data_IF_184382342478
#
_entry.id   IF_184382342478
#
_cell.length_a   1.000
_cell.length_b   1.000
_cell.length_c   1.000
_cell.angle_alpha   90.00
_cell.angle_beta   90.00
_cell.angle_gamma   90.00
#
_symmetry.space_group_name_H-M   'P 1'
#
loop_
_entity.id
_entity.type
_entity.pdbx_description
1 polymer ?
#
# COMPACT_ATOMS: atom_id res chain seq x y z
N UNK A 1 -20.79 -14.55 5.37
CA UNK A 1 -21.32 -14.13 3.87
C UNK A 1 -22.19 -13.49 3.89
N UNK A 2 -22.21 -11.69 3.71
CA UNK A 2 -23.50 -11.33 4.07
C UNK A 2 -23.99 -11.38 2.42
N UNK A 3 -24.94 -12.03 2.63
CA UNK A 3 -26.20 -12.12 1.53
C UNK A 3 -26.53 -10.89 0.78
N UNK A 4 -26.42 -10.09 -0.33
CA UNK A 4 -26.68 -9.08 -0.91
C UNK A 4 -27.04 -9.67 -2.14
N UNK A 5 -28.41 -8.70 -2.18
CA UNK A 5 -29.41 -8.87 -3.71
C UNK A 5 -29.69 -7.74 -4.31
N UNK A 6 -28.97 -8.02 -5.48
CA UNK A 6 -29.16 -7.73 -6.81
C UNK A 6 -30.58 -7.54 -7.66
N UNK A 7 -31.35 -6.74 -8.01
CA UNK A 7 -32.61 -6.76 -8.85
C UNK A 7 -32.80 -5.91 -10.26
N UNK A 8 -33.50 -6.65 -10.99
CA UNK A 8 -33.68 -5.83 -12.15
C UNK A 8 -35.00 -5.90 -12.81
N UNK A 9 -35.56 -4.94 -13.48
CA UNK A 9 -36.79 -4.95 -13.62
C UNK A 9 -37.08 -5.37 -15.34
N UNK A 10 -38.05 -6.44 -15.45
CA UNK A 10 -38.27 -6.40 -17.13
C UNK A 10 -39.22 -5.87 -17.60
N UNK A 11 -39.48 -4.82 -17.97
CA UNK A 11 -40.79 -4.19 -18.64
C UNK A 11 -41.26 -4.96 -20.05
N UNK A 12 -42.30 -4.93 -20.45
CA UNK A 12 -42.97 -5.35 -21.93
C UNK A 12 -44.07 -4.69 -21.85
N UNK A 13 -44.52 -4.00 -23.47
CA UNK A 13 -45.26 -3.42 -23.89
C UNK A 13 -46.09 -4.05 -24.99
N UNK A 14 -47.09 -5.00 -24.70
CA UNK A 14 -47.88 -5.63 -25.93
C UNK A 14 -49.18 -4.69 -26.19
N UNK A 15 -49.75 -4.48 -27.44
CA UNK A 15 -50.73 -4.19 -27.88
C UNK A 15 -51.67 -2.67 -26.83
N UNK A 16 -50.47 -2.14 -26.19
CA UNK A 16 -51.12 -0.59 -25.20
C UNK A 16 -50.87 -1.24 -24.19
N UNK A 17 -50.78 -2.68 -23.38
CA UNK A 17 -51.03 -3.11 -22.35
C UNK A 17 -49.18 -3.25 -21.92
N UNK A 18 -49.04 -2.88 -20.60
CA UNK A 18 -48.12 -3.02 -20.06
C UNK A 18 -47.76 -3.79 -18.83
N UNK A 19 -46.81 -4.59 -18.68
CA UNK A 19 -46.61 -5.43 -17.57
C UNK A 19 -44.76 -5.26 -17.36
N UNK A 20 -44.53 -5.36 -15.81
CA UNK A 20 -43.04 -5.37 -15.19
C UNK A 20 -43.12 -5.97 -14.50
N UNK A 21 -42.38 -6.88 -14.15
CA UNK A 21 -41.14 -8.23 -13.22
C UNK A 21 -40.69 -7.50 -12.78
N UNK A 22 -40.27 -7.62 -11.35
CA UNK A 22 -38.85 -7.38 -10.59
C UNK A 22 -38.58 -8.93 -10.73
N UNK A 23 -37.12 -9.06 -10.82
CA UNK A 23 -36.07 -10.26 -10.39
C UNK A 23 -35.31 -9.98 -9.57
N UNK A 24 -34.94 -10.79 -8.82
CA UNK A 24 -34.44 -10.76 -7.14
C UNK A 24 -33.10 -11.43 -7.49
N UNK A 25 -32.04 -11.60 -7.70
CA UNK A 25 -30.51 -12.49 -7.77
C UNK A 25 -29.92 -12.40 -6.46
N UNK A 26 -29.39 -13.64 -5.60
CA UNK A 26 -28.79 -13.66 -4.65
C UNK A 26 -27.09 -13.39 -4.76
N UNK A 27 -26.97 -12.50 -4.44
CA UNK A 27 -25.25 -12.15 -4.94
C UNK A 27 -24.22 -11.91 -3.97
N UNK A 28 -23.06 -13.16 -4.05
CA UNK A 28 -22.39 -13.18 -2.81
C UNK A 28 -21.23 -11.88 -2.67
N UNK A 29 -21.52 -11.17 -1.62
CA UNK A 29 -20.79 -9.94 -1.59
C UNK A 29 -19.85 -10.01 -1.00
N UNK A 30 -18.57 -9.65 -1.10
CA UNK A 30 -17.26 -10.00 -1.11
C UNK A 30 -16.73 -8.99 -0.01
N UNK A 31 -15.99 -8.81 1.21
CA UNK A 31 -15.32 -7.87 1.88
C UNK A 31 -14.48 -6.82 1.09
N UNK A 32 -14.45 -5.39 1.82
CA UNK A 32 -14.32 -4.50 1.29
C UNK A 32 -12.17 -3.99 1.39
N UNK A 33 -11.74 -5.41 2.22
CA UNK A 33 -10.43 -5.35 2.72
C UNK A 33 -10.42 -6.55 4.12
N UNK A 34 -9.13 -6.68 3.87
CA UNK A 34 -9.03 -7.77 4.92
C UNK A 34 -9.41 -7.57 5.94
N UNK A 35 -9.41 -6.89 7.04
CA UNK A 35 -9.92 -6.33 8.28
C UNK A 35 -11.15 -6.63 8.09
N UNK A 36 -12.48 -6.63 7.20
CA UNK A 36 -13.66 -6.39 7.52
C UNK A 36 -13.91 -8.19 6.96
N UNK A 37 -13.19 -8.95 6.39
CA UNK A 37 -12.58 -10.38 6.01
C UNK A 37 -12.68 -11.21 7.46
N UNK A 38 -11.66 -10.43 8.10
CA UNK A 38 -11.33 -10.81 9.51
C UNK A 38 -12.39 -10.44 10.44
N UNK A 39 -13.05 -9.47 10.25
CA UNK A 39 -14.02 -9.12 11.82
C UNK A 39 -15.48 -10.21 11.59
N UNK A 40 -16.09 -10.71 9.81
CA UNK A 40 -16.45 -12.17 9.78
C UNK A 40 -16.41 -13.03 10.07
N UNK A 41 -14.80 -13.41 9.84
CA UNK A 41 -14.45 -14.83 10.24
C UNK A 41 -13.03 -14.63 10.92
N UNK A 42 -13.35 -14.88 12.59
CA UNK A 42 -12.42 -14.64 13.54
C UNK A 42 -11.40 -15.30 13.20
N UNK A 43 -9.92 -15.50 13.01
CA UNK A 43 -9.35 -16.76 13.48
C UNK A 43 -8.59 -16.95 11.75
N UNK A 44 -9.06 -16.03 11.07
CA UNK A 44 -8.76 -16.55 9.08
C UNK A 44 -6.78 -16.50 9.63
N UNK A 45 -6.45 -17.48 8.62
CA UNK A 45 -4.94 -17.26 8.38
C UNK A 45 -4.34 -16.16 7.28
N UNK A 46 -3.00 -15.86 7.92
CA UNK A 46 -2.61 -15.29 6.61
C UNK A 46 -2.76 -15.42 5.46
N UNK A 47 -2.75 -14.55 4.27
CA UNK A 47 -2.96 -15.40 2.87
C UNK A 47 -3.32 -14.39 1.22
N UNK A 48 -4.30 -15.36 0.51
CA UNK A 48 -4.63 -14.69 -0.29
C UNK A 48 -6.35 -14.61 -0.23
N UNK A 49 -6.70 -13.55 -0.67
CA UNK A 49 -8.80 -13.86 -0.31
C UNK A 49 -9.09 -12.76 -1.23
N UNK A 50 -10.54 -13.25 -2.05
CA UNK A 50 -10.80 -12.08 -2.40
C UNK A 50 -11.57 -11.75 -2.39
N UNK A 51 -11.30 -9.99 -2.58
CA UNK A 51 -11.91 -8.92 -1.76
C UNK A 51 -12.52 -8.04 -2.90
N UNK A 52 -13.34 -7.64 -2.68
CA UNK A 52 -14.05 -6.38 -3.51
C UNK A 52 -13.96 -4.60 -3.15
N UNK A 53 -12.99 -4.05 -3.27
CA UNK A 53 -12.77 -2.62 -2.72
C UNK A 53 -13.80 -1.48 -2.65
N UNK A 54 -14.24 -1.16 -3.70
CA UNK A 54 -15.61 -0.75 -3.75
C UNK A 54 -16.66 -1.17 -3.65
N UNK A 55 -17.05 -2.47 -3.28
CA UNK A 55 -18.01 -3.06 -2.27
C UNK A 55 -19.59 -3.56 -3.27
N UNK A 56 -20.12 -2.31 -3.20
CA UNK A 56 -21.40 -2.28 -4.42
C UNK A 56 -20.77 -1.72 -5.93
N UNK A 57 -19.39 -1.06 -5.98
CA UNK A 57 -19.03 -0.03 -7.09
C UNK A 57 -18.90 -1.08 -8.53
N UNK A 58 -18.93 -0.43 -9.41
CA UNK A 58 -18.78 -0.91 -10.53
C UNK A 58 -17.04 -2.13 -10.75
N UNK A 59 -16.47 -2.03 -9.88
CA UNK A 59 -15.37 -2.48 -9.87
C UNK A 59 -15.69 -3.81 -9.47
N UNK A 60 -14.23 -5.07 -9.78
CA UNK A 60 -14.68 -6.18 -9.83
C UNK A 60 -14.29 -6.56 -8.67
N UNK A 61 -14.49 -7.75 -7.43
CA UNK A 61 -13.81 -8.34 -6.68
C UNK A 61 -12.46 -9.03 -7.28
N UNK A 62 -11.71 -8.60 -6.78
CA UNK A 62 -9.72 -9.06 -6.88
C UNK A 62 -9.00 -10.05 -5.89
N UNK A 63 -7.78 -10.56 -6.11
CA UNK A 63 -7.14 -11.17 -5.22
C UNK A 63 -6.20 -10.51 -4.23
N UNK A 64 -6.16 -10.45 -2.95
CA UNK A 64 -5.29 -9.22 -2.16
C UNK A 64 -4.45 -10.25 -1.30
N UNK A 65 -3.63 -9.96 -0.77
CA UNK A 65 -2.80 -10.56 0.38
C UNK A 65 -3.01 -10.13 1.69
N UNK A 66 -3.60 -10.74 2.60
CA UNK A 66 -4.24 -10.57 3.87
C UNK A 66 -2.83 -10.88 5.23
N UNK A 67 -2.78 -10.05 5.48
CA UNK A 67 -1.93 -10.30 6.84
C UNK A 67 -2.76 -10.21 8.33
N UNK A 68 -3.66 -11.13 8.53
CA UNK A 68 -4.57 -11.62 9.24
C UNK A 68 -3.45 -11.49 10.98
N UNK A 69 -2.69 -11.18 10.98
CA UNK A 69 -2.16 -11.90 12.58
C UNK A 69 -0.91 -10.60 13.04
N UNK A 70 0.05 -9.82 12.03
CA UNK A 70 0.48 -8.65 12.90
C UNK A 70 -0.22 -7.28 13.54
N UNK A 71 -0.06 -7.63 14.91
CA UNK A 71 -0.48 -6.27 15.22
C UNK A 71 -2.17 -6.22 15.37
N UNK A 72 -3.01 -7.31 15.37
CA UNK A 72 -4.54 -7.56 15.15
C UNK A 72 -5.37 -7.82 13.88
N UNK A 73 -3.98 -8.13 12.64
CA UNK A 73 -4.39 -8.32 11.50
C UNK A 73 -5.25 -7.96 10.59
N UNK A 74 -5.60 -8.22 9.63
CA UNK A 74 -6.71 -7.27 8.86
C UNK A 74 -6.07 -6.38 7.93
N UNK A 75 -4.55 -6.67 7.74
CA UNK A 75 -3.89 -5.91 6.54
C UNK A 75 -3.81 -6.11 5.09
N UNK A 76 -4.43 -5.27 4.36
CA UNK A 76 -3.98 -5.77 2.94
C UNK A 76 -2.90 -4.97 3.15
N UNK A 77 -2.33 -5.88 2.05
CA UNK A 77 -1.17 -5.34 1.23
C UNK A 77 -1.34 -5.11 -0.45
N UNK A 78 -1.05 -3.24 -0.05
CA UNK A 78 -1.27 -2.36 -1.29
C UNK A 78 0.02 -2.01 -2.53
N UNK A 79 1.29 -2.56 -1.95
CA UNK A 79 2.32 -2.08 -2.47
C UNK A 79 3.33 -3.54 -2.04
N UNK A 80 4.34 -4.00 -3.06
CA UNK A 80 4.83 -4.82 -2.37
C UNK A 80 6.67 -4.98 -3.65
N UNK A 81 7.27 -4.27 -3.17
CA UNK A 81 8.70 -3.66 -3.90
C UNK A 81 9.86 -4.73 -4.04
N UNK A 82 10.46 -5.04 -4.83
CA UNK A 82 11.53 -5.76 -4.83
C UNK A 82 12.91 -4.97 -5.09
N UNK A 83 14.08 -4.86 -4.49
CA UNK A 83 14.78 -4.73 -5.10
C UNK A 83 15.54 -4.68 -6.60
N UNK A 84 15.13 -6.30 -7.03
CA UNK A 84 15.76 -6.55 -8.40
C UNK A 84 14.78 -6.25 -9.78
N UNK A 85 13.11 -5.46 -9.05
CA UNK A 85 12.51 -5.04 -10.49
C UNK A 85 11.47 -4.50 -9.74
N UNK A 86 11.67 -3.47 -9.27
CA UNK A 86 10.96 -2.42 -9.08
C UNK A 86 9.65 -1.87 -9.83
N UNK A 87 8.68 -1.33 -9.32
CA UNK A 87 7.57 -0.45 -10.01
C UNK A 87 8.09 0.94 -9.16
N UNK A 88 8.22 1.51 -10.44
CA UNK A 88 8.59 3.68 -10.40
C UNK A 88 7.30 4.28 -10.07
N UNK A 89 6.17 3.68 -10.79
CA UNK A 89 4.78 4.42 -10.25
C UNK A 89 4.33 3.79 -9.29
N UNK A 90 4.17 4.76 -8.30
CA UNK A 90 3.33 4.78 -7.09
C UNK A 90 1.46 4.02 -7.34
N UNK A 91 0.71 4.64 -8.38
CA UNK A 91 -0.39 4.63 -8.73
C UNK A 91 -0.70 3.36 -9.71
N UNK A 92 -0.44 2.55 -9.38
CA UNK A 92 -0.55 1.26 -10.61
C UNK A 92 1.06 0.96 -11.24
N UNK A 93 1.08 -0.56 -10.98
CA UNK A 93 1.94 -0.93 -11.79
C UNK A 93 2.29 -2.45 -11.33
N UNK A 94 3.14 -3.58 -12.06
CA UNK A 94 3.65 -4.83 -11.74
C UNK A 94 4.84 -4.66 -12.98
N UNK A 95 5.99 -5.32 -12.13
CA UNK A 95 7.20 -5.60 -12.77
C UNK A 95 7.45 -6.85 -11.84
N UNK A 96 7.45 -7.89 -12.62
CA UNK A 96 8.25 -9.22 -11.59
C UNK A 96 7.40 -9.60 -10.45
N UNK A 97 7.81 -9.79 -9.24
CA UNK A 97 6.93 -9.90 -8.02
C UNK A 97 6.79 -8.07 -7.68
N UNK A 98 7.02 -7.31 -7.82
CA UNK A 98 7.04 -5.78 -7.66
C UNK A 98 5.77 -5.92 -8.01
N UNK A 99 5.15 -4.60 -7.28
CA UNK A 99 3.56 -3.80 -7.99
C UNK A 99 3.32 -3.22 -6.90
N UNK A 100 2.43 -1.65 -6.86
CA UNK A 100 1.86 -0.96 -6.31
C UNK A 100 0.63 -1.31 -7.01
N UNK A 101 -0.84 -0.91 -6.03
CA UNK A 101 -2.29 -0.66 -6.19
C UNK A 101 -2.81 0.52 -6.90
N UNK A 102 -3.26 0.73 -8.11
CA UNK A 102 -3.89 2.09 -8.65
C UNK A 102 -5.07 2.98 -7.19
N UNK A 103 -5.02 3.56 -6.97
CA UNK A 103 -6.01 4.17 -6.23
C UNK A 103 -7.51 3.73 -6.10
N UNK A 104 -8.06 3.27 -7.03
CA UNK A 104 -9.43 2.61 -7.09
C UNK A 104 -9.50 0.98 -6.79
N UNK A 105 -7.94 0.53 -6.62
CA UNK A 105 -7.98 -0.75 -6.48
C UNK A 105 -7.76 -0.81 -4.79
N UNK A 106 -6.98 0.40 -4.06
CA UNK A 106 -6.84 0.20 -2.70
C UNK A 106 -8.38 0.39 -1.89
N UNK A 107 -8.24 -0.81 -1.32
CA UNK A 107 -9.39 -0.90 0.10
C UNK A 107 -9.57 0.49 1.21
N UNK A 108 -10.86 0.72 1.51
CA UNK A 108 -11.05 2.06 2.02
C UNK A 108 -10.41 1.85 3.27
N UNK A 109 -9.67 2.25 3.91
CA UNK A 109 -8.58 2.39 5.29
C UNK A 109 -9.04 3.26 5.76
N UNK A 110 -8.35 3.65 7.20
CA UNK A 110 -8.01 4.67 7.89
C UNK A 110 -6.81 4.12 8.91
N UNK A 111 -6.00 3.55 8.74
CA UNK A 111 -4.76 2.61 8.90
C UNK A 111 -3.79 2.20 8.23
N UNK A 112 -2.51 2.59 8.02
CA UNK A 112 -1.40 2.53 6.96
C UNK A 112 -0.49 1.45 7.57
N UNK A 113 -0.01 0.70 7.33
CA UNK A 113 1.63 0.00 8.21
C UNK A 113 2.89 0.06 7.01
N UNK A 114 3.90 0.13 7.52
CA UNK A 114 5.20 0.00 6.54
C UNK A 114 5.57 -1.11 7.18
N UNK A 115 6.48 -2.33 6.36
CA UNK A 115 6.77 -3.45 6.93
C UNK A 115 7.74 -4.48 5.59
N UNK A 116 8.41 -5.19 5.73
CA UNK A 116 8.76 -6.31 4.78
C UNK A 116 8.56 -7.39 4.64
N UNK A 117 8.84 -7.88 3.44
CA UNK A 117 7.68 -9.44 2.88
C UNK A 117 6.55 -9.41 3.02
N UNK A 118 6.11 -10.58 4.13
CA UNK A 118 4.39 -10.44 4.98
C UNK A 118 4.16 -10.49 6.00
N UNK A 119 5.57 -9.65 6.99
CA UNK A 119 5.05 -8.82 8.05
C UNK A 119 4.69 -7.56 7.95
N UNK A 120 3.75 -7.02 8.04
CA UNK A 120 2.56 -5.97 7.67
C UNK A 120 2.90 -4.68 8.47
N UNK A 121 3.55 -5.22 9.62
CA UNK A 121 3.57 -4.21 11.02
C UNK A 121 5.02 -3.87 11.42
N UNK A 122 6.32 -4.42 10.32
CA UNK A 122 7.76 -4.93 10.81
C UNK A 122 7.95 -3.58 11.38
N UNK A 123 7.48 -2.30 10.81
CA UNK A 123 8.71 -1.55 10.73
C UNK A 123 7.12 -0.49 12.21
N UNK A 124 5.93 -0.39 11.71
CA UNK A 124 4.92 0.29 13.08
C UNK A 124 3.83 0.20 12.23
N UNK A 125 2.62 0.83 12.80
CA UNK A 125 1.33 1.28 12.06
C UNK A 125 0.72 2.57 12.90
N UNK A 126 -0.14 3.30 12.06
CA UNK A 126 -0.04 4.78 11.87
C UNK A 126 -1.75 4.57 11.46
N UNK A 127 -2.27 5.52 12.17
CA UNK A 127 -3.54 6.31 11.85
C UNK A 127 -3.61 7.30 11.01
N UNK A 128 -3.14 7.04 9.49
CA UNK A 128 -3.02 7.51 8.17
C UNK A 128 -3.10 6.91 7.28
N UNK A 129 -3.66 7.87 6.22
CA UNK A 129 -4.83 7.29 5.18
C UNK A 129 -3.51 7.20 4.11
N UNK A 130 -3.64 5.84 3.42
CA UNK A 130 -2.48 6.08 2.63
C UNK A 130 -3.13 6.71 1.13
N UNK A 131 -1.82 7.51 0.91
CA UNK A 131 -2.53 8.11 -0.77
C UNK A 131 -1.16 7.56 -1.71
N UNK A 132 -1.83 7.41 -3.20
CA UNK A 132 -0.82 7.09 -4.70
C UNK A 132 0.15 7.84 -4.70
N UNK A 133 -0.51 9.48 -4.64
CA UNK A 133 0.48 10.73 -4.92
C UNK A 133 1.47 11.38 -4.00
N UNK A 134 1.90 12.52 -3.91
CA UNK A 134 3.12 12.46 -3.24
C UNK A 134 2.78 13.26 -2.16
N UNK A 135 3.47 12.76 -0.97
CA UNK A 135 3.29 12.65 0.57
C UNK A 135 4.31 13.96 0.96
N UNK A 136 4.11 15.41 1.17
CA UNK A 136 4.34 16.25 1.77
C UNK A 136 5.07 16.26 3.18
N UNK A 137 6.05 15.94 3.76
CA UNK A 137 6.62 15.79 5.10
C UNK A 137 5.42 15.58 6.14
N UNK A 138 4.88 14.57 6.34
CA UNK A 138 3.77 14.63 7.52
C UNK A 138 4.40 14.31 8.97
N UNK A 139 4.01 14.49 9.54
CA UNK A 139 4.43 14.13 11.29
C UNK A 139 3.28 12.83 11.38
N UNK A 140 3.33 11.71 12.28
CA UNK A 140 2.37 10.56 12.33
C UNK A 140 3.23 9.68 13.38
N UNK A 141 2.24 9.09 14.12
CA UNK A 141 2.75 8.83 14.98
C UNK A 141 2.47 7.00 15.31
N UNK A 142 3.34 6.67 15.67
CA UNK A 142 3.64 4.77 15.51
C UNK A 142 2.89 4.27 16.68
N UNK A 143 2.01 3.46 16.45
CA UNK A 143 1.58 3.05 17.66
C UNK A 143 2.19 1.56 18.35
N UNK A 144 3.33 1.25 17.43
CA UNK A 144 3.76 -0.24 18.19
C UNK A 144 5.12 0.39 18.62
N UNK A 145 5.88 1.34 17.96
CA UNK A 145 6.72 1.50 18.62
C UNK A 145 6.79 2.82 19.74
N UNK A 146 5.42 3.20 20.11
CA UNK A 146 5.15 4.54 20.46
C UNK A 146 6.36 5.47 20.30
N UNK A 147 6.72 6.35 19.20
CA UNK A 147 7.33 6.66 18.64
C UNK A 147 6.51 7.56 17.39
N UNK A 148 7.06 8.91 17.46
CA UNK A 148 6.94 9.82 15.95
C UNK A 148 7.49 9.70 15.13
N UNK A 149 7.06 9.76 13.51
CA UNK A 149 7.59 9.34 12.46
C UNK A 149 7.46 10.80 11.45
N UNK A 150 8.43 10.92 10.28
CA UNK A 150 8.28 11.32 9.32
C UNK A 150 7.66 10.90 8.25
N UNK A 151 6.51 10.87 7.57
CA UNK A 151 6.28 10.18 6.13
C UNK A 151 6.61 11.05 5.32
N UNK A 152 7.05 10.49 3.89
CA UNK A 152 7.33 11.49 3.02
C UNK A 152 7.48 10.26 1.19
N UNK A 153 6.60 11.15 0.31
CA UNK A 153 6.54 10.79 -1.04
C UNK A 153 7.25 11.91 -2.13
N UNK A 154 8.10 11.91 -2.74
CA UNK A 154 8.44 12.78 -3.80
C UNK A 154 8.61 11.75 -4.74
N UNK A 155 8.91 12.49 -5.85
CA UNK A 155 9.21 11.90 -7.41
C UNK A 155 10.12 12.52 -7.99
N UNK A 156 10.40 13.67 -7.88
CA UNK A 156 11.34 14.40 -8.62
C UNK A 156 12.79 14.93 -7.41
N UNK A 157 12.56 14.72 -6.43
CA UNK A 157 13.45 15.21 -5.15
C UNK A 157 13.46 14.37 -4.27
N UNK A 158 14.60 14.11 -3.20
CA UNK A 158 15.13 13.37 -2.04
C UNK A 158 15.33 14.08 -1.10
N UNK A 159 15.12 13.58 0.44
CA UNK A 159 16.01 13.99 1.11
C UNK A 159 17.04 13.37 1.63
N UNK A 160 18.35 14.16 2.19
CA UNK A 160 19.38 13.36 2.40
C UNK A 160 19.53 11.95 3.15
N UNK A 161 20.24 11.00 2.97
CA UNK A 161 19.89 9.72 3.74
C UNK A 161 18.57 9.31 3.80
N UNK A 162 17.23 9.95 3.16
CA UNK A 162 15.85 9.34 3.12
C UNK A 162 15.53 10.11 4.38
N UNK A 163 16.17 10.65 5.12
CA UNK A 163 16.03 11.64 6.38
C UNK A 163 14.79 12.88 5.80
N UNK A 164 13.82 12.94 6.50
CA UNK A 164 12.48 14.06 6.26
C UNK A 164 13.05 15.60 6.80
N UNK A 165 13.96 15.51 7.50
CA UNK A 165 14.61 16.68 8.94
C UNK A 165 16.29 17.57 7.84
N UNK A 166 16.25 16.26 7.24
CA UNK A 166 17.50 16.84 6.06
C UNK A 166 17.55 17.49 5.10
N UNK A 167 18.79 18.34 4.17
CA UNK A 167 18.80 18.94 3.32
C UNK A 167 17.56 18.29 2.06
N UNK A 168 16.58 19.10 1.19
CA UNK A 168 16.23 18.74 0.07
C UNK A 168 16.87 18.52 -0.91
N UNK A 169 17.34 17.65 -1.95
CA UNK A 169 17.95 17.49 -2.76
C UNK A 169 16.78 17.66 -4.20
N UNK A 170 17.48 18.35 -5.28
CA UNK A 170 16.67 18.49 -6.26
C UNK A 170 17.74 17.85 -7.58
N UNK A 171 18.59 17.33 -7.38
CA UNK A 171 20.00 17.52 -8.13
C UNK A 171 20.71 15.82 -8.22
N UNK A 172 19.35 15.17 -8.00
CA UNK A 172 19.71 13.20 -8.11
C UNK A 172 20.64 13.16 -9.12
N UNK A 173 21.39 12.50 -9.12
CA UNK A 173 22.88 12.51 -9.78
C UNK A 173 23.95 12.91 -10.26
N UNK A 174 24.16 14.32 -9.60
CA UNK A 174 25.33 15.34 -9.96
C UNK A 174 25.66 15.76 -8.91
N UNK A 175 25.09 15.70 -7.64
CA UNK A 175 25.48 16.60 -6.29
C UNK A 175 27.25 15.46 -6.20
N UNK A 176 28.04 16.21 -5.37
CA UNK A 176 29.54 15.72 -4.90
C UNK A 176 29.06 15.51 -3.80
N UNK A 177 28.12 15.10 -3.10
CA UNK A 177 28.13 14.52 -1.80
C UNK A 177 27.61 12.82 -1.40
N UNK A 178 27.56 12.41 -0.33
CA UNK A 178 27.38 10.86 -0.41
C UNK A 178 25.68 10.47 -1.10
N UNK A 179 25.37 11.54 -1.70
CA UNK A 179 23.95 10.48 -2.53
C UNK A 179 24.39 10.94 -4.34
N UNK A 180 25.65 11.05 -4.06
CA UNK A 180 25.69 11.11 -6.18
C UNK A 180 25.63 9.69 -6.08
N UNK A 181 24.98 9.76 -7.53
CA UNK A 181 24.26 8.31 -8.07
C UNK A 181 22.53 8.15 -7.72
N UNK A 182 21.87 8.73 -7.04
CA UNK A 182 20.46 7.95 -7.07
C UNK A 182 19.85 8.88 -7.14
N UNK A 183 18.92 8.13 -8.54
CA UNK A 183 18.01 8.88 -9.02
C UNK A 183 16.82 9.38 -8.15
N UNK A 184 15.86 10.58 -8.45
CA UNK A 184 14.96 10.93 -7.49
C UNK A 184 13.69 10.09 -7.61
N UNK A 185 12.88 10.55 -6.41
CA UNK A 185 11.87 9.72 -6.52
C UNK A 185 11.89 8.67 -5.15
N UNK A 186 11.10 8.55 -4.32
CA UNK A 186 11.46 7.61 -3.10
C UNK A 186 10.14 7.72 -2.21
N UNK A 187 9.85 7.01 -1.38
CA UNK A 187 8.82 6.72 -0.38
C UNK A 187 9.74 6.24 1.13
N UNK A 188 9.67 7.45 2.10
CA UNK A 188 10.54 7.48 3.28
C UNK A 188 9.51 6.85 4.41
N UNK A 189 9.62 6.13 5.70
CA UNK A 189 9.07 7.02 6.66
C UNK A 189 10.70 6.49 7.95
N UNK A 190 10.37 7.64 9.00
CA UNK A 190 11.79 7.69 9.54
C UNK A 190 11.28 8.65 10.74
N UNK A 191 11.25 7.94 11.54
CA UNK A 191 11.62 8.32 13.44
C UNK A 191 11.79 9.51 13.16
N UNK A 192 11.14 10.48 14.32
CA UNK A 192 11.96 12.03 13.86
C UNK A 192 12.88 12.46 15.03
N UNK A 193 13.64 13.21 15.20
CA UNK A 193 14.86 13.36 16.02
C UNK A 193 16.42 12.73 15.85
N UNK A 194 15.92 12.26 14.57
CA UNK A 194 18.05 11.76 14.64
C UNK A 194 18.27 11.46 13.32
N UNK A 195 19.34 10.54 12.96
CA UNK A 195 19.66 10.21 11.85
C UNK A 195 19.14 8.72 11.91
N UNK A 196 18.13 8.37 11.82
CA UNK A 196 17.28 6.97 11.78
C UNK A 196 17.12 6.92 10.38
N UNK A 197 17.37 5.65 9.46
CA UNK A 197 17.42 4.99 8.75
C UNK A 197 16.65 3.96 8.52
N UNK A 198 14.86 4.20 8.65
CA UNK A 198 13.93 3.13 9.73
C UNK A 198 13.28 2.71 8.32
N UNK A 199 13.04 3.06 7.21
CA UNK A 199 12.28 2.43 6.18
C UNK A 199 12.07 3.13 5.10
N UNK A 200 12.70 3.29 3.69
CA UNK A 200 12.86 3.88 2.85
C UNK A 200 13.21 3.00 1.46
N UNK A 201 12.56 3.61 0.72
CA UNK A 201 12.61 3.01 -1.03
C UNK A 201 12.46 3.80 -2.18
N UNK A 202 13.90 3.75 -3.09
CA UNK A 202 13.86 4.70 -4.06
C UNK A 202 13.93 3.83 -5.50
N UNK A 203 12.61 3.93 -5.81
CA UNK A 203 12.26 2.87 -6.97
C UNK A 203 12.95 3.26 -8.36
N UNK A 204 13.71 4.10 -8.33
CA UNK A 204 14.31 5.09 -9.29
C UNK A 204 15.55 4.46 -9.64
N UNK A 205 16.84 4.21 -8.49
CA UNK A 205 17.96 4.17 -8.48
C UNK A 205 18.50 3.10 -9.35
N UNK A 206 19.60 3.46 -9.87
CA UNK A 206 19.90 2.70 -11.18
C UNK A 206 21.04 1.43 -10.58
N UNK A 207 21.92 1.79 -9.37
CA UNK A 207 22.54 0.49 -8.67
C UNK A 207 20.87 -0.19 -7.69
N UNK A 208 20.68 -1.19 -7.90
CA UNK A 208 20.12 -2.21 -7.77
C UNK A 208 20.03 -2.41 -6.27
N UNK A 209 20.96 -2.56 -5.58
CA UNK A 209 21.16 -3.17 -4.04
C UNK A 209 21.05 -1.72 -3.11
N UNK A 210 20.91 -0.18 -4.06
CA UNK A 210 21.09 0.96 -3.38
C UNK A 210 19.09 1.34 -3.57
N UNK A 211 18.42 0.00 -3.72
CA UNK A 211 16.71 0.70 -3.78
C UNK A 211 16.20 0.52 -2.65
N UNK A 212 16.74 -0.48 -1.70
CA UNK A 212 15.97 -0.84 -0.50
C UNK A 212 17.28 0.10 0.83
N UNK A 213 16.99 1.45 0.68
CA UNK A 213 18.37 1.80 1.42
C UNK A 213 18.37 1.74 3.06
N UNK A 214 16.92 1.74 3.41
CA UNK A 214 16.81 1.40 4.76
C UNK A 214 15.59 0.70 5.11
N UNK A 215 16.48 -0.26 6.11
CA UNK A 215 15.60 -0.85 7.41
C UNK A 215 16.06 -0.72 8.61
N UNK A 216 15.43 -0.08 9.26
CA UNK A 216 16.23 0.22 10.66
C UNK A 216 17.52 0.34 10.53
N UNK A 217 18.26 0.96 10.09
CA UNK A 217 19.73 1.34 9.32
C UNK A 217 20.05 1.15 8.52
N UNK A 218 21.19 1.51 8.00
CA UNK A 218 22.04 1.24 6.74
C UNK A 218 21.32 -0.18 6.31
N UNK A 219 21.09 -0.63 5.36
CA UNK A 219 21.03 -1.66 4.72
C UNK A 219 22.43 -2.07 3.82
N UNK A 220 23.33 -2.92 4.07
CA UNK A 220 24.21 -2.96 2.86
C UNK A 220 23.77 -4.00 1.41
N UNK A 221 24.23 -3.32 0.24
CA UNK A 221 24.20 -3.68 -1.37
C UNK A 221 23.47 -4.96 -1.20
N UNK A 222 22.39 -5.16 -1.26
CA UNK A 222 22.16 -6.91 -0.97
C UNK A 222 20.82 -7.41 -1.95
N UNK A 223 20.95 -7.73 -2.82
CA UNK A 223 19.98 -8.05 -3.83
C UNK A 223 19.29 -9.03 -3.45
N UNK A 224 18.74 -8.78 -2.71
CA UNK A 224 18.10 -9.60 -1.85
C UNK A 224 16.28 -9.73 -2.11
N UNK A 225 15.69 -10.94 -1.84
CA UNK A 225 14.48 -11.42 -2.19
C UNK A 225 13.35 -10.48 -1.22
N UNK A 226 13.89 -9.68 -0.02
CA UNK A 226 12.82 -9.10 0.60
C UNK A 226 12.30 -7.49 0.18
N UNK A 227 11.17 -7.71 -0.02
CA UNK A 227 10.06 -6.82 -0.10
C UNK A 227 9.57 -5.85 0.38
N UNK A 228 9.85 -4.76 0.11
CA UNK A 228 9.56 -3.00 0.62
C UNK A 228 7.44 -3.33 0.83
N UNK A 229 7.05 -3.16 1.64
CA UNK A 229 5.40 -3.52 1.77
C UNK A 229 4.73 -2.35 2.43
N UNK A 230 4.03 -1.67 1.94
CA UNK A 230 2.38 -1.35 2.30
C UNK A 230 1.54 -2.07 2.67
N UNK A 231 0.59 -1.48 3.55
CA UNK A 231 -0.72 -2.14 4.28
C UNK A 231 -1.51 -1.08 4.44
N UNK A 232 -2.68 -1.93 4.38
CA UNK A 232 -3.56 -0.93 4.79
C UNK A 232 -4.67 -1.67 5.49
N UNK A 233 -5.32 -0.97 6.61
CA UNK A 233 -6.27 -1.66 6.96
C UNK A 233 -7.92 -0.60 7.80
#
# INVERSE_FOLDING_TARGET
>A
MIESTASFAVAVTYKGESAQQTYTLPVVKQPTGCYAYLQANPGAPSGWYTLDPDGDGPGVAQSYYCDMTSDGGGWTRIVHQTEAAPVTNWNGGVNGQSYALATAQIPPHTQTAFGIDENATFLDYFDYKYTTGAITKTTIFGFKANQTYHIARLFTNIYASADPEKTLHNDCGTSPAADAGRACGFLTIDRTGGTYMDWAFYPNMVTVTMRGFALNGSRTAKADTEAWTVWVR
#
